data_IF_106255203339
#
_entry.id   IF_106255203339
#
_cell.length_a   1.000
_cell.length_b   1.000
_cell.length_c   1.000
_cell.angle_alpha   90.00
_cell.angle_beta   90.00
_cell.angle_gamma   90.00
#
_symmetry.space_group_name_H-M   'P 1'
#
loop_
_entity.id
_entity.type
_entity.pdbx_description
1 polymer ?
#
# COMPACT_ATOMS: atom_id res chain seq x y z
N UNK A 1 24.43 -0.17 -4.93
CA UNK A 1 23.61 -1.58 -4.39
C UNK A 1 22.08 -1.03 -5.14
N UNK A 2 21.49 0.07 -4.79
CA UNK A 2 20.02 0.83 -5.35
C UNK A 2 19.87 0.38 -6.86
N UNK A 3 20.99 0.77 -7.60
CA UNK A 3 20.91 0.21 -8.88
C UNK A 3 21.12 -0.44 -9.34
N UNK A 4 22.00 -1.30 -8.81
CA UNK A 4 22.06 -2.94 -9.49
C UNK A 4 20.43 -3.47 -9.02
N UNK A 5 20.08 -3.17 -7.45
CA UNK A 5 18.83 -3.94 -7.78
C UNK A 5 17.44 -3.60 -8.77
N UNK A 6 17.71 -1.92 -9.00
CA UNK A 6 16.35 -1.23 -10.33
C UNK A 6 17.34 -2.34 -11.38
N UNK A 7 18.00 -2.39 -11.60
CA UNK A 7 18.64 -2.72 -13.14
C UNK A 7 17.67 -4.47 -12.83
N UNK A 8 18.13 -5.32 -11.71
CA UNK A 8 17.23 -6.37 -11.69
C UNK A 8 16.13 -7.07 -11.64
N UNK A 9 15.17 -5.68 -11.17
CA UNK A 9 14.11 -5.66 -11.22
C UNK A 9 13.62 -5.68 -12.57
N UNK A 10 13.99 -4.39 -12.77
CA UNK A 10 13.46 -4.43 -14.97
C UNK A 10 14.06 -5.30 -15.65
N UNK A 11 15.19 -5.52 -15.09
CA UNK A 11 15.51 -6.71 -16.49
C UNK A 11 14.10 -8.10 -15.72
N UNK A 12 13.58 -8.60 -14.96
CA UNK A 12 12.76 -9.36 -14.65
C UNK A 12 11.78 -8.74 -15.11
N UNK A 13 10.76 -7.96 -14.97
CA UNK A 13 9.69 -7.40 -15.40
C UNK A 13 9.68 -7.80 -16.52
N UNK A 14 10.85 -7.17 -17.63
CA UNK A 14 10.93 -6.96 -18.98
C UNK A 14 11.05 -8.27 -19.68
N UNK A 15 11.43 -9.57 -18.82
CA UNK A 15 11.73 -10.89 -19.67
C UNK A 15 10.94 -11.85 -19.49
N UNK A 16 10.05 -11.33 -18.32
CA UNK A 16 8.68 -11.93 -18.30
C UNK A 16 7.49 -11.22 -19.18
N UNK A 17 7.54 -10.41 -19.92
CA UNK A 17 6.28 -9.55 -20.54
C UNK A 17 5.60 -8.72 -19.51
N UNK A 18 6.19 -8.00 -18.29
CA UNK A 18 5.27 -7.16 -17.79
C UNK A 18 6.12 -5.90 -17.99
N UNK A 19 4.85 -4.91 -18.55
CA UNK A 19 5.06 -3.49 -18.82
C UNK A 19 5.10 -2.51 -17.59
N UNK A 20 5.45 -1.64 -17.11
CA UNK A 20 5.47 -0.82 -16.45
C UNK A 20 5.55 0.54 -17.21
N UNK A 21 4.78 1.53 -16.50
CA UNK A 21 4.45 3.16 -16.82
C UNK A 21 6.39 4.24 -16.84
N UNK A 22 6.48 4.19 -15.13
CA UNK A 22 7.62 4.67 -14.71
C UNK A 22 7.56 3.65 -13.45
N UNK A 23 9.29 4.18 -12.98
CA UNK A 23 9.50 3.85 -11.25
C UNK A 23 9.69 4.88 -10.93
N UNK A 24 9.71 5.61 -9.38
CA UNK A 24 10.59 6.28 -8.50
C UNK A 24 11.31 5.89 -7.24
N UNK A 25 12.16 6.14 -7.31
CA UNK A 25 12.74 6.50 -5.58
C UNK A 25 11.90 7.30 -4.51
N UNK A 26 11.75 6.62 -3.64
CA UNK A 26 11.02 7.80 -2.18
C UNK A 26 11.96 8.71 -1.80
N UNK A 27 11.89 9.76 -1.23
CA UNK A 27 12.81 10.80 -1.40
C UNK A 27 14.30 10.30 0.29
N UNK A 28 13.60 9.56 0.77
CA UNK A 28 14.87 8.65 1.44
C UNK A 28 15.73 7.92 1.00
N UNK A 29 15.22 7.27 -0.34
CA UNK A 29 15.80 6.48 -1.18
C UNK A 29 15.28 5.04 -0.82
N UNK A 30 14.47 4.93 0.54
CA UNK A 30 14.47 4.06 1.35
C UNK A 30 13.58 2.90 0.28
N UNK A 31 12.33 3.10 -0.74
CA UNK A 31 11.96 2.48 -1.28
C UNK A 31 11.87 2.27 -2.83
N UNK A 32 11.78 1.71 -3.43
CA UNK A 32 11.53 1.70 -4.79
C UNK A 32 9.84 1.60 -5.00
N UNK A 33 9.33 2.52 -6.08
CA UNK A 33 7.78 2.52 -6.42
C UNK A 33 7.99 1.90 -8.29
N UNK A 34 7.38 0.90 -8.36
CA UNK A 34 6.61 0.73 -9.66
C UNK A 34 5.27 0.43 -10.28
N UNK A 35 4.92 1.38 -10.63
CA UNK A 35 3.78 2.12 -11.54
C UNK A 35 3.17 0.52 -13.23
N UNK A 36 2.57 -0.45 -12.32
CA UNK A 36 2.05 -1.06 -13.24
C UNK A 36 0.72 -1.40 -13.42
N UNK A 37 0.30 -1.83 -14.94
CA UNK A 37 -1.59 -1.88 -14.79
C UNK A 37 -1.56 -2.75 -13.87
N UNK A 38 -2.74 -2.74 -13.21
CA UNK A 38 -3.46 -3.66 -11.93
C UNK A 38 -3.53 -4.98 -12.50
N UNK A 39 -3.76 -5.46 -13.21
CA UNK A 39 -4.11 -6.77 -14.25
C UNK A 39 -2.27 -7.78 -13.97
N UNK A 40 -1.42 -6.74 -14.05
CA UNK A 40 -0.16 -7.51 -14.05
C UNK A 40 0.63 -7.22 -12.40
N UNK A 41 0.03 -6.80 -11.70
CA UNK A 41 0.58 -6.40 -10.09
C UNK A 41 0.78 -8.00 -9.49
N UNK A 42 -0.14 -9.06 -9.36
CA UNK A 42 0.09 -10.24 -9.09
C UNK A 42 1.24 -11.16 -9.32
N UNK A 43 1.00 -11.19 -10.50
CA UNK A 43 2.10 -11.68 -11.64
C UNK A 43 3.52 -10.83 -11.75
N UNK A 44 3.85 -9.94 -11.34
CA UNK A 44 4.99 -9.15 -11.05
C UNK A 44 5.59 -9.29 -9.75
N UNK A 45 4.66 -9.51 -8.80
CA UNK A 45 4.82 -10.13 -7.26
C UNK A 45 5.53 -11.41 -6.84
N UNK A 46 4.71 -12.06 -8.01
CA UNK A 46 4.90 -13.79 -7.66
C UNK A 46 6.43 -13.96 -8.20
N UNK A 47 6.87 -12.86 -9.69
CA UNK A 47 8.20 -13.46 -10.69
C UNK A 47 9.15 -12.69 -9.44
N UNK A 48 9.32 -11.53 -9.13
CA UNK A 48 10.44 -10.20 -8.19
C UNK A 48 10.61 -11.50 -6.86
N UNK A 49 9.40 -11.84 -5.89
CA UNK A 49 9.32 -12.65 -5.00
C UNK A 49 10.59 -13.76 -5.68
N UNK A 50 10.48 -14.26 -6.14
CA UNK A 50 11.20 -15.79 -6.56
C UNK A 50 12.25 -15.60 -7.22
N UNK A 51 12.66 -14.44 -8.17
CA UNK A 51 13.76 -14.01 -9.02
C UNK A 51 14.95 -12.90 -8.63
N UNK A 52 14.18 -11.85 -7.89
CA UNK A 52 15.59 -11.07 -7.79
C UNK A 52 15.65 -11.21 -5.70
N UNK A 53 17.17 -11.36 -6.18
CA UNK A 53 17.42 -11.21 -4.50
C UNK A 53 17.65 -9.73 -4.28
N UNK A 54 17.87 -9.16 -3.06
CA UNK A 54 17.44 -7.88 -2.54
C UNK A 54 16.63 -6.95 -1.99
N UNK A 55 15.41 -8.04 -2.39
CA UNK A 55 14.39 -7.44 -2.31
C UNK A 55 13.82 -7.72 -0.96
N UNK A 56 13.96 -7.04 0.22
CA UNK A 56 13.14 -7.53 1.58
C UNK A 56 11.60 -7.43 1.65
N UNK A 57 10.64 -6.91 1.15
CA UNK A 57 9.84 -6.88 1.07
C UNK A 57 8.96 -6.11 -0.34
N UNK A 58 7.68 -6.72 -1.00
CA UNK A 58 6.88 -5.95 -1.95
C UNK A 58 5.71 -5.65 -1.14
N UNK A 59 5.28 -4.45 -1.63
CA UNK A 59 3.36 -4.16 -1.35
C UNK A 59 2.65 -3.56 -2.15
N UNK A 60 1.60 -4.37 -2.51
CA UNK A 60 0.65 -4.14 -3.97
C UNK A 60 0.17 -2.74 -3.21
N UNK A 61 -0.33 -1.21 -3.60
CA UNK A 61 -1.00 -0.36 -3.31
C UNK A 61 -1.52 0.40 -4.15
N UNK A 62 -2.12 1.23 -3.94
CA UNK A 62 -2.79 2.56 -4.90
C UNK A 62 -2.09 4.14 -4.23
N UNK A 63 -1.91 4.43 -5.57
CA UNK A 63 -1.91 5.87 -5.42
C UNK A 63 -2.68 6.86 -5.04
N UNK A 64 -2.37 7.88 -4.76
CA UNK A 64 -3.14 9.06 -4.47
C UNK A 64 -2.29 10.34 -4.32
N UNK A 65 -3.23 11.63 -3.91
CA UNK A 65 -2.63 12.42 -3.14
C UNK A 65 -2.59 13.07 -1.96
N UNK A 66 -1.94 13.41 -1.36
CA UNK A 66 -1.85 13.72 0.28
C UNK A 66 -2.87 14.26 0.57
N UNK A 67 -3.96 14.70 -0.13
CA UNK A 67 -4.97 15.27 0.08
C UNK A 67 -6.01 14.27 1.21
N UNK A 68 -6.17 14.52 2.49
CA UNK A 68 -6.44 13.71 3.40
C UNK A 68 -8.21 13.13 2.95
N UNK A 69 -8.81 14.07 2.65
CA UNK A 69 -9.96 13.43 1.81
C UNK A 69 -9.77 12.59 0.76
N UNK A 70 -8.70 12.57 0.31
CA UNK A 70 -8.18 11.37 -0.92
C UNK A 70 -7.72 10.41 -0.45
N UNK A 71 -6.66 10.52 0.99
CA UNK A 71 -6.65 9.22 1.37
C UNK A 71 -7.67 8.67 1.95
N UNK A 72 -8.71 9.21 2.48
CA UNK A 72 -9.65 8.38 3.63
C UNK A 72 -10.46 7.46 2.01
N UNK A 73 -10.87 8.22 1.14
CA UNK A 73 -11.57 7.76 0.21
C UNK A 73 -11.30 6.26 -0.43
N UNK A 74 -9.43 6.28 -0.79
CA UNK A 74 -8.22 5.29 -1.14
C UNK A 74 -8.45 4.33 0.06
N UNK A 75 -8.77 4.32 1.61
CA UNK A 75 -9.03 3.73 2.15
C UNK A 75 -10.05 2.98 2.79
N UNK A 76 -11.46 3.70 2.03
CA UNK A 76 -12.65 3.04 2.08
C UNK A 76 -12.65 1.85 0.69
N UNK A 77 -11.88 2.21 -0.36
CA UNK A 77 -11.61 1.35 -1.69
C UNK A 77 -11.10 0.19 -1.08
N UNK A 78 -9.75 0.45 0.13
CA UNK A 78 -8.88 -0.88 0.39
C UNK A 78 -9.89 -1.56 1.15
N UNK A 79 -10.63 -1.08 1.77
CA UNK A 79 -11.12 -1.54 3.48
C UNK A 79 -12.24 -2.28 2.73
N UNK A 80 -13.15 -1.77 1.81
CA UNK A 80 -14.33 -2.65 0.83
C UNK A 80 -13.85 -3.82 0.30
N UNK A 81 -12.42 -4.05 0.12
CA UNK A 81 -11.84 -4.82 -0.57
C UNK A 81 -11.40 -6.16 0.38
N UNK A 82 -11.24 -5.84 1.39
CA UNK A 82 -10.59 -6.86 2.31
C UNK A 82 -11.14 -6.80 3.98
N UNK A 83 -12.14 -5.74 3.74
CA UNK A 83 -13.09 -6.17 5.68
C UNK A 83 -13.70 -6.85 5.34
N UNK A 84 -14.13 -7.93 6.20
CA UNK A 84 -14.89 -8.79 6.55
C UNK A 84 -15.97 -8.67 7.32
N UNK A 85 -17.26 -9.45 8.09
CA UNK A 85 -18.05 -9.59 9.07
C UNK A 85 -17.34 -9.91 10.24
N UNK A 86 -17.46 -8.95 11.40
CA UNK A 86 -16.74 -8.75 12.87
C UNK A 86 -15.23 -8.72 12.84
N UNK A 87 -14.19 -8.41 11.96
CA UNK A 87 -13.49 -8.14 11.50
C UNK A 87 -12.59 -7.38 12.59
N UNK A 88 -11.68 -7.49 13.29
CA UNK A 88 -10.57 -6.49 13.90
C UNK A 88 -9.83 -5.67 12.96
N UNK A 89 -9.57 -4.28 12.79
CA UNK A 89 -8.94 -3.81 11.96
C UNK A 89 -8.23 -2.84 12.58
N UNK A 90 -7.12 -2.23 11.96
CA UNK A 90 -6.31 -0.86 12.34
C UNK A 90 -5.30 -0.29 11.45
N UNK A 91 -5.76 1.31 11.60
CA UNK A 91 -4.85 2.31 10.36
C UNK A 91 -3.65 2.64 10.84
N UNK A 92 -3.13 2.07 9.55
CA UNK A 92 -0.82 2.34 10.65
C UNK A 92 -0.51 3.15 9.59
N UNK A 93 -1.16 4.14 9.66
CA UNK A 93 -0.62 5.72 9.05
C UNK A 93 0.98 6.14 9.30
N UNK A 94 1.62 6.21 8.02
CA UNK A 94 3.19 6.26 8.19
C UNK A 94 3.48 7.54 7.31
N UNK A 95 3.25 9.01 7.99
CA UNK A 95 3.78 9.88 7.54
C UNK A 95 5.10 10.40 6.25
N UNK A 96 5.49 11.14 5.41
CA UNK A 96 7.02 11.27 5.60
C UNK A 96 7.06 12.90 4.37
N UNK A 97 7.45 13.66 4.97
CA UNK A 97 7.47 15.38 4.78
C UNK A 97 6.39 15.90 5.64
N UNK A 98 6.65 17.48 5.39
CA UNK A 98 5.81 18.39 6.07
C UNK A 98 3.97 18.37 5.49
N UNK A 99 2.99 18.24 6.20
CA UNK A 99 1.53 17.85 5.58
C UNK A 99 0.76 18.58 7.14
N UNK A 100 -0.25 19.24 6.75
CA UNK A 100 -1.11 20.18 8.17
C UNK A 100 -1.48 19.05 9.05
N UNK A 101 -1.18 17.26 8.33
CA UNK A 101 -2.16 16.47 9.55
C UNK A 101 -0.48 15.43 10.14
N UNK A 102 -1.26 15.10 11.46
CA UNK A 102 -0.22 13.90 11.80
C UNK A 102 -0.57 12.35 11.31
N UNK A 103 0.35 11.43 11.31
CA UNK A 103 0.15 10.00 11.29
C UNK A 103 -1.25 9.40 12.19
N UNK A 104 -1.44 10.69 13.13
CA UNK A 104 -2.43 9.95 13.59
C UNK A 104 -3.76 10.38 13.52
N UNK A 105 -4.06 11.62 13.23
CA UNK A 105 -4.91 12.65 12.29
C UNK A 105 -5.43 11.68 11.12
N UNK A 106 -4.29 10.80 10.30
CA UNK A 106 -4.58 10.39 9.38
C UNK A 106 -5.35 8.60 9.75
N UNK A 107 -4.88 8.56 10.85
CA UNK A 107 -5.14 6.93 11.30
C UNK A 107 -6.55 6.74 12.10
N UNK A 108 -6.96 8.08 12.84
CA UNK A 108 -8.18 8.53 13.15
C UNK A 108 -9.29 8.65 12.08
N UNK A 109 -9.14 9.96 11.49
CA UNK A 109 -10.15 9.97 10.30
C UNK A 109 -9.71 8.85 9.74
N UNK A 110 -9.21 8.19 8.78
CA UNK A 110 -9.69 6.79 7.98
C UNK A 110 -10.08 5.81 8.82
N UNK A 111 -9.82 5.62 10.43
CA UNK A 111 -10.55 4.95 11.29
C UNK A 111 -12.07 4.89 11.34
N UNK A 112 -11.79 6.09 11.56
CA UNK A 112 -14.03 6.83 11.56
C UNK A 112 -14.45 6.83 10.15
N UNK A 113 -13.77 7.04 9.31
CA UNK A 113 -14.33 6.68 7.94
C UNK A 113 -15.02 5.14 7.56
N UNK A 114 -14.31 4.41 7.74
CA UNK A 114 -14.34 2.60 7.88
C UNK A 114 -15.65 2.42 8.73
N UNK A 115 -15.63 2.59 9.88
CA UNK A 115 -16.02 2.46 11.10
C UNK A 115 -17.74 3.04 10.61
N UNK A 116 -17.51 3.98 9.99
CA UNK A 116 -19.24 5.22 9.48
C UNK A 116 -19.75 4.33 8.40
N UNK A 117 -18.64 3.72 7.55
CA UNK A 117 -19.27 3.22 5.93
C UNK A 117 -19.63 1.91 6.17
N UNK A 118 -18.89 1.27 6.86
CA UNK A 118 -18.98 -0.21 7.10
C UNK A 118 -19.49 -1.01 8.20
N UNK A 119 -20.67 -0.10 8.61
CA UNK A 119 -21.82 -0.08 10.04
C UNK A 119 -22.12 -1.60 9.69
N UNK A 120 -22.64 -2.41 8.80
CA UNK A 120 -23.48 -3.58 8.43
C UNK A 120 -22.13 -4.73 9.02
N UNK A 121 -21.27 -4.24 8.45
CA UNK A 121 -20.05 -5.52 8.94
C UNK A 121 -19.29 -5.46 10.39
N UNK A 122 -20.12 -4.71 11.40
CA UNK A 122 -19.31 -4.92 13.15
C UNK A 122 -18.16 -4.45 13.11
N UNK A 123 -17.88 -3.81 13.06
CA UNK A 123 -15.78 -3.94 12.97
C UNK A 123 -15.86 -3.44 13.80
N UNK A 124 -14.33 -4.15 14.59
CA UNK A 124 -13.57 -3.63 15.72
C UNK A 124 -12.61 -3.33 15.50
N UNK A 125 -12.01 -1.60 16.14
CA UNK A 125 -10.80 -1.32 15.55
C UNK A 125 -9.80 -2.05 16.88
N UNK A 126 -8.67 -2.83 16.65
CA UNK A 126 -7.64 -3.13 17.92
C UNK A 126 -6.42 -3.02 17.03
N UNK A 127 -5.83 -1.69 18.11
CA UNK A 127 -4.21 -1.41 18.04
C UNK A 127 -3.44 -2.19 17.96
N UNK A 128 -3.79 -3.44 18.58
CA UNK A 128 -2.39 -4.15 19.06
C UNK A 128 -2.08 -5.48 17.88
N UNK A 129 -3.13 -6.25 18.21
CA UNK A 129 -3.60 -7.44 17.75
C UNK A 129 -4.99 -7.75 16.15
N UNK A 130 -4.49 -6.57 15.80
CA UNK A 130 -5.58 -6.71 14.34
C UNK A 130 -5.76 -7.84 13.57
N UNK A 131 -6.85 -8.50 13.07
CA UNK A 131 -6.83 -9.58 11.82
C UNK A 131 -6.70 -8.83 10.78
N UNK A 132 -7.24 -7.42 10.48
CA UNK A 132 -6.83 -6.30 9.27
C UNK A 132 -5.84 -5.52 9.39
N UNK A 133 -5.15 -5.38 8.78
CA UNK A 133 -4.22 -3.58 8.90
C UNK A 133 -3.67 -3.06 7.41
N UNK A 134 -4.42 -1.96 7.37
CA UNK A 134 -4.15 -0.75 6.52
C UNK A 134 -3.62 -0.04 6.35
N UNK A 135 -2.29 0.59 5.42
CA UNK A 135 -1.08 1.05 5.67
C UNK A 135 -1.17 2.35 5.00
#
# INVERSE_FOLDING_TARGET
MLKTLTKNIIFSLKKNNISFHKYQYTQDFARILFFLKNEDINMAIGFLKKKVFGIHSISPAIRTSSILKNIINRTLEIGKDILDQNDSFAIRARRSGKHPFTSQDVAEQCGYAVLSCFKDLNLNVNLSNPKKKIF
#
